data_IF_508316214640
#
_entry.id   IF_508316214640
#
_cell.length_a   1.000
_cell.length_b   1.000
_cell.length_c   1.000
_cell.angle_alpha   90.00
_cell.angle_beta   90.00
_cell.angle_gamma   90.00
#
_symmetry.space_group_name_H-M   'P 1'
#
loop_
_entity.id
_entity.type
_entity.pdbx_description
1 polymer ?
#
# COMPACT_ATOMS: atom_id res chain seq x y z
N UNK A 1 4.93 15.29 -5.37
CA UNK A 1 4.61 14.34 -5.96
C UNK A 1 4.10 12.80 -5.50
N UNK A 2 2.85 12.67 -6.48
CA UNK A 2 2.16 11.91 -6.51
C UNK A 2 1.97 10.61 -7.53
N UNK A 3 1.99 9.36 -6.82
CA UNK A 3 1.95 8.33 -7.82
C UNK A 3 0.75 7.65 -7.24
N UNK A 4 -0.18 6.96 -8.21
CA UNK A 4 -0.95 6.22 -7.54
C UNK A 4 -1.02 4.59 -8.12
N UNK A 5 -1.06 3.62 -7.45
CA UNK A 5 -1.19 2.22 -7.29
C UNK A 5 -2.80 1.81 -7.51
N UNK A 6 -3.46 1.04 -8.76
CA UNK A 6 -4.31 1.12 -8.17
C UNK A 6 -4.47 -0.74 -8.76
N UNK A 7 -4.67 -1.61 -7.76
CA UNK A 7 -4.80 -2.51 -7.65
C UNK A 7 -6.19 -3.67 -7.54
N UNK A 8 -6.28 -4.18 -8.39
CA UNK A 8 -7.91 -5.13 -9.27
C UNK A 8 -7.92 -6.24 -8.43
N UNK A 9 -8.33 -6.62 -7.03
CA UNK A 9 -8.56 -7.92 -6.69
C UNK A 9 -9.55 -8.55 -6.90
N UNK A 10 -9.57 -10.09 -6.74
CA UNK A 10 -10.65 -11.21 -6.62
C UNK A 10 -11.32 -10.78 -4.97
N UNK A 11 -13.19 -10.81 -4.76
CA UNK A 11 -13.53 -10.69 -3.87
C UNK A 11 -13.05 -11.06 -2.88
N UNK A 12 -13.22 -11.14 -1.68
CA UNK A 12 -12.56 -11.23 -0.29
C UNK A 12 -12.55 -10.38 0.37
N UNK A 13 -11.45 -10.78 2.02
CA UNK A 13 -11.08 -9.50 3.15
C UNK A 13 -10.62 -8.49 2.27
N UNK A 14 -10.85 -7.38 3.14
CA UNK A 14 -10.10 -6.20 2.66
C UNK A 14 -8.43 -6.11 2.65
N UNK A 15 -7.92 -6.28 1.47
CA UNK A 15 -6.30 -6.17 1.58
C UNK A 15 -5.60 -5.22 2.45
N UNK A 16 -6.20 -4.15 2.57
CA UNK A 16 -6.21 -3.16 3.31
C UNK A 16 -5.58 -3.71 4.91
N UNK A 17 -6.76 -4.76 5.66
CA UNK A 17 -6.87 -4.81 6.83
C UNK A 17 -5.86 -5.68 6.79
N UNK A 18 -5.47 -6.84 5.69
CA UNK A 18 -4.64 -7.27 6.12
C UNK A 18 -2.90 -6.92 5.80
N UNK A 19 -2.75 -6.00 5.47
CA UNK A 19 -1.90 -4.88 5.68
C UNK A 19 -1.59 -4.73 6.59
N UNK A 20 -2.85 -4.21 7.40
CA UNK A 20 -2.04 -4.09 8.12
C UNK A 20 -2.01 -4.49 10.02
N UNK A 21 -2.19 -5.64 9.65
CA UNK A 21 -2.31 -7.17 10.25
C UNK A 21 -0.55 -7.73 10.30
N UNK A 22 0.47 -7.17 9.69
CA UNK A 22 1.15 -8.17 8.63
C UNK A 22 2.62 -6.99 8.55
N UNK A 23 2.43 -6.34 9.91
CA UNK A 23 3.88 -5.54 9.98
C UNK A 23 5.38 -6.73 9.44
N UNK A 24 5.16 -7.91 9.85
CA UNK A 24 6.60 -8.51 9.71
C UNK A 24 7.04 -8.64 8.76
N UNK A 25 6.13 -9.02 7.24
CA UNK A 25 6.45 -8.81 6.57
C UNK A 25 6.77 -7.59 6.18
N UNK A 26 6.19 -6.86 6.47
CA UNK A 26 6.10 -5.59 5.76
C UNK A 26 7.45 -4.84 6.22
N UNK A 27 8.67 -5.12 6.98
CA UNK A 27 9.45 -4.94 7.44
C UNK A 27 10.83 -5.49 6.43
N UNK A 28 10.31 -6.38 5.98
CA UNK A 28 11.21 -7.48 5.29
C UNK A 28 11.06 -6.77 3.85
N UNK A 29 10.63 -5.60 3.32
CA UNK A 29 9.78 -5.36 1.93
C UNK A 29 10.87 -3.80 2.54
N UNK A 30 11.05 -3.63 3.62
CA UNK A 30 11.37 -1.96 3.61
C UNK A 30 10.46 -0.94 4.27
N UNK A 31 8.88 -1.23 4.52
CA UNK A 31 8.52 -0.63 5.07
C UNK A 31 8.01 -1.22 6.10
N UNK A 32 6.62 -0.03 6.93
CA UNK A 32 6.75 0.30 8.04
C UNK A 32 5.35 0.70 8.44
N UNK A 33 4.52 -0.09 8.98
CA UNK A 33 3.15 0.83 9.13
C UNK A 33 3.03 1.95 10.38
N UNK A 34 2.89 3.42 9.89
CA UNK A 34 3.14 4.25 10.40
C UNK A 34 1.30 4.70 11.27
N UNK A 35 0.57 4.72 10.74
CA UNK A 35 -0.76 5.13 10.58
C UNK A 35 -1.97 4.23 10.85
N UNK A 36 -2.78 4.04 11.52
CA UNK A 36 -4.14 2.96 10.71
C UNK A 36 -4.90 4.09 11.11
N UNK A 37 -6.16 4.20 10.44
CA UNK A 37 -7.36 4.72 10.71
C UNK A 37 -8.58 3.42 11.31
N UNK A 38 -8.69 3.11 12.45
CA UNK A 38 -9.99 2.41 12.33
C UNK A 38 -10.92 2.79 12.84
N UNK A 39 -11.51 4.27 12.94
CA UNK A 39 -12.81 4.71 12.54
C UNK A 39 -13.64 4.11 11.94
N UNK A 40 -14.86 3.46 12.07
CA UNK A 40 -16.01 2.82 11.73
C UNK A 40 -16.46 4.24 10.65
N UNK A 41 -16.60 5.32 11.01
CA UNK A 41 -17.23 6.06 10.18
C UNK A 41 -16.73 6.50 9.30
N UNK A 42 -15.32 6.55 8.93
CA UNK A 42 -14.80 6.80 7.66
C UNK A 42 -13.87 5.50 7.30
N UNK A 43 -13.79 5.24 6.02
CA UNK A 43 -13.47 4.14 5.24
C UNK A 43 -12.19 3.34 5.60
N UNK A 44 -11.76 3.72 6.87
CA UNK A 44 -10.03 3.07 7.19
C UNK A 44 -9.26 3.47 6.69
N UNK A 45 -7.95 3.66 6.68
CA UNK A 45 -7.01 3.89 6.00
C UNK A 45 -5.86 3.47 6.90
N UNK A 46 -4.93 2.87 6.09
CA UNK A 46 -3.56 2.95 6.45
C UNK A 46 -2.38 3.47 5.57
N UNK A 47 -1.13 3.73 7.02
CA UNK A 47 -0.35 4.64 6.27
C UNK A 47 1.43 4.34 6.36
N UNK A 48 2.14 4.15 5.44
CA UNK A 48 3.25 3.06 5.60
C UNK A 48 4.48 4.58 5.29
N UNK A 49 5.48 4.32 5.82
CA UNK A 49 6.63 4.76 5.27
C UNK A 49 7.80 3.90 4.56
N UNK A 50 8.74 4.05 4.34
CA UNK A 50 9.89 3.08 3.94
C UNK A 50 11.03 3.28 5.17
N UNK A 51 11.43 2.18 5.58
CA UNK A 51 12.69 2.34 6.46
C UNK A 51 13.69 2.31 6.08
N UNK A 52 14.35 2.70 4.80
CA UNK A 52 15.40 2.90 4.15
C UNK A 52 15.60 3.67 4.52
N UNK A 53 17.01 4.10 4.57
CA UNK A 53 17.71 5.64 4.78
C UNK A 53 17.76 6.23 4.12
N UNK A 54 17.23 7.01 3.58
CA UNK A 54 17.26 8.40 3.00
C UNK A 54 15.68 8.42 1.82
N UNK A 55 14.92 7.19 2.34
CA UNK A 55 13.87 7.22 1.59
C UNK A 55 12.78 8.27 2.16
N UNK A 56 12.27 8.76 1.64
CA UNK A 56 11.59 9.09 2.66
C UNK A 56 10.01 9.14 1.79
N UNK A 57 8.79 10.10 1.89
CA UNK A 57 7.42 9.97 1.31
C UNK A 57 6.66 8.94 2.38
N UNK A 58 5.30 8.38 1.69
CA UNK A 58 4.46 8.27 2.53
C UNK A 58 3.43 7.15 1.64
N UNK A 59 2.68 6.42 1.81
CA UNK A 59 2.02 5.73 0.58
C UNK A 59 0.37 5.30 1.85
N UNK A 60 -0.11 5.85 0.98
CA UNK A 60 -1.60 5.97 1.58
C UNK A 60 -2.70 4.95 0.72
N UNK A 61 -3.21 3.74 1.81
CA UNK A 61 -3.43 3.14 1.29
C UNK A 61 -5.17 2.34 2.00
N UNK A 62 -6.01 2.74 0.81
CA UNK A 62 -7.32 2.23 1.11
C UNK A 62 -8.10 1.20 0.27
N UNK A 63 -8.91 0.93 0.72
CA UNK A 63 -9.68 -0.51 0.15
C UNK A 63 -11.05 0.37 -0.41
N UNK A 64 -11.42 -0.04 -1.93
CA UNK A 64 -12.43 0.35 -2.19
C UNK A 64 -13.51 -1.17 -2.46
N UNK A 65 -14.54 -0.69 -1.27
CA UNK A 65 -15.23 -2.24 -1.48
C UNK A 65 -15.93 -2.12 -1.97
N UNK A 66 -16.38 -1.31 -3.36
CA UNK A 66 -17.23 -1.80 -3.77
C UNK A 66 -16.75 -1.71 -5.25
N UNK A 67 -15.43 -1.32 -5.73
CA UNK A 67 -14.60 -1.84 -6.85
C UNK A 67 -13.42 -2.99 -6.94
N UNK A 68 -13.55 -3.94 -5.13
CA UNK A 68 -12.91 -4.72 -4.77
C UNK A 68 -11.14 -4.58 -4.93
N UNK A 69 -10.72 -3.31 -4.62
CA UNK A 69 -9.34 -2.84 -5.23
C UNK A 69 -8.99 -2.09 -4.39
N UNK A 70 -7.75 -1.84 -4.37
CA UNK A 70 -6.69 -1.56 -3.03
C UNK A 70 -6.38 -0.32 -3.97
N UNK A 71 -6.60 0.77 -3.33
CA UNK A 71 -5.74 2.13 -3.60
C UNK A 71 -5.05 2.34 -3.30
N UNK A 72 -3.65 2.89 -3.55
CA UNK A 72 -2.30 3.18 -2.84
C UNK A 72 -1.92 4.29 -3.38
N UNK A 73 -1.82 5.49 -2.91
CA UNK A 73 -1.33 6.77 -3.12
C UNK A 73 0.20 7.11 -2.65
N UNK A 74 1.21 6.56 -3.51
CA UNK A 74 2.13 7.19 -2.85
C UNK A 74 3.24 8.76 -3.01
N UNK A 75 3.12 9.29 -1.94
CA UNK A 75 3.46 11.35 -2.17
C UNK A 75 4.74 10.87 -1.40
N UNK A 76 5.31 11.77 -2.31
CA UNK A 76 6.61 12.30 -1.95
C UNK A 76 6.83 13.75 -2.12
N UNK A 77 8.05 14.25 -1.67
CA UNK A 77 8.01 15.84 -2.27
C UNK A 77 9.30 16.19 -3.16
N UNK A 78 10.54 15.79 -2.35
CA UNK A 78 11.50 15.73 -3.37
C UNK A 78 12.70 14.46 -3.67
N UNK A 79 12.00 13.21 -3.19
CA UNK A 79 12.25 12.14 -3.31
C UNK A 79 11.95 11.68 -4.55
N UNK A 80 12.56 10.52 -5.17
CA UNK A 80 12.58 9.67 -6.22
C UNK A 80 11.52 8.67 -5.49
N UNK A 81 10.42 8.74 -5.93
CA UNK A 81 8.77 7.59 -5.70
C UNK A 81 9.50 6.06 -6.18
N UNK A 82 10.39 6.05 -6.74
CA UNK A 82 11.03 4.67 -7.48
C UNK A 82 10.81 3.43 -6.49
N UNK A 83 11.86 3.89 -5.53
CA UNK A 83 12.14 2.72 -4.34
C UNK A 83 10.79 2.51 -3.58
N UNK A 84 10.36 3.66 -3.11
CA UNK A 84 9.37 3.02 -2.40
C UNK A 84 8.18 1.92 -2.73
N UNK A 85 7.72 3.08 -4.07
CA UNK A 85 6.82 2.05 -5.11
C UNK A 85 7.10 0.62 -5.73
N UNK A 86 8.41 0.17 -5.95
CA UNK A 86 8.80 -0.64 -5.92
C UNK A 86 8.65 -1.50 -4.64
N UNK A 87 9.13 -1.65 -3.39
CA UNK A 87 9.03 -1.78 -2.14
C UNK A 87 7.66 -2.71 -2.02
N UNK A 88 6.90 -1.30 -2.33
CA UNK A 88 5.07 -1.69 -2.20
C UNK A 88 4.90 -2.64 -3.16
N UNK A 89 5.02 -2.88 -4.59
CA UNK A 89 4.65 -3.60 -5.45
C UNK A 89 5.45 -5.00 -5.33
N UNK A 90 6.60 -4.98 -4.92
CA UNK A 90 7.61 -6.36 -4.72
C UNK A 90 6.60 -6.90 -3.53
N UNK A 91 6.07 -6.56 -2.39
CA UNK A 91 5.62 -6.95 -1.52
C UNK A 91 4.15 -7.27 -1.50
N UNK A 92 3.10 -6.67 -2.61
CA UNK A 92 2.11 -6.76 -2.62
C UNK A 92 2.00 -8.34 -3.20
N UNK A 93 2.89 -8.56 -4.84
CA UNK A 93 3.14 -9.26 -5.63
C UNK A 93 3.75 -11.14 -4.65
N UNK A 94 4.38 -10.30 -3.91
CA UNK A 94 4.81 -11.87 -3.07
C UNK A 94 3.93 -12.47 -2.28
N UNK A 95 3.00 -11.41 -1.31
CA UNK A 95 2.28 -11.88 -0.12
C UNK A 95 0.54 -12.31 -0.68
N UNK A 96 0.80 -11.22 -1.87
CA UNK A 96 -1.15 -11.74 -2.41
C UNK A 96 -0.82 -11.58 -3.62
N UNK A 97 0.06 -12.05 -4.38
CA UNK A 97 -0.20 -12.96 -5.11
C UNK A 97 -1.82 -12.97 -5.86
N UNK A 98 -2.12 -13.95 -5.33
CA UNK A 98 -3.53 -14.86 -5.90
C UNK A 98 -4.74 -14.01 -5.77
N UNK A 99 -4.24 -13.02 -5.05
CA UNK A 99 -5.53 -11.39 -4.63
C UNK A 99 -5.89 -11.18 -5.82
N UNK A 100 -5.23 -10.91 -6.50
CA UNK A 100 -4.31 -9.50 -7.16
C UNK A 100 -4.63 -10.05 -8.74
N UNK A 101 -5.50 -9.56 -9.34
CA UNK A 101 -5.99 -10.02 -10.78
C UNK A 101 -5.33 -8.83 -11.93
N UNK A 102 -5.37 -7.31 -11.26
CA UNK A 102 -4.30 -6.60 -12.21
C UNK A 102 -4.25 -5.46 -11.34
N UNK A 103 -2.23 -4.99 -12.01
CA UNK A 103 -1.85 -3.55 -11.08
C UNK A 103 -1.43 -2.58 -12.11
N UNK A 104 -1.53 -1.55 -11.88
CA UNK A 104 -1.86 -0.20 -12.43
C UNK A 104 -1.15 0.71 -11.98
N UNK A 105 -0.31 1.46 -12.20
CA UNK A 105 0.79 2.38 -11.59
C UNK A 105 0.56 3.48 -12.85
N UNK A 106 0.48 4.57 -11.99
CA UNK A 106 0.03 6.04 -12.85
C UNK A 106 1.04 7.01 -12.00
N UNK A 107 2.13 7.12 -12.68
CA UNK A 107 2.98 8.17 -12.12
C UNK A 107 2.30 9.59 -11.57
#
# INVERSE_FOLDING_TARGET
>A
MQTVIHVVCTPGVSLRDRIGGDERRLTKFGLVLSEQKRMSRQQGWSKLHSTRPGQGGAINIHWDRAATALVCRVVTRTEDPGPITGDLVGYLLTRFRRRIQALTIVP
#
